data_IF_242531832435
#
_entry.id   IF_242531832435
#
_cell.length_a   1.000
_cell.length_b   1.000
_cell.length_c   1.000
_cell.angle_alpha   90.00
_cell.angle_beta   90.00
_cell.angle_gamma   90.00
#
_symmetry.space_group_name_H-M   'P 1'
#
loop_
_entity.id
_entity.type
_entity.pdbx_description
1 polymer ?
#
# COMPACT_ATOMS: atom_id res chain seq x y z
N UNK A 1 -9.96 -13.92 -23.90
CA UNK A 1 -8.72 -13.65 -22.81
C UNK A 1 -8.80 -12.07 -23.30
N UNK A 2 -8.73 -11.37 -22.00
CA UNK A 2 -7.83 -10.47 -21.92
C UNK A 2 -8.18 -9.78 -20.38
N UNK A 3 -6.64 -10.35 -19.55
CA UNK A 3 -6.36 -9.58 -18.55
C UNK A 3 -5.41 -8.06 -19.05
N UNK A 4 -6.38 -7.17 -19.33
CA UNK A 4 -5.25 -5.96 -18.96
C UNK A 4 -5.90 -5.51 -17.65
N UNK A 5 -5.25 -5.45 -16.79
CA UNK A 5 -5.25 -4.60 -15.77
C UNK A 5 -3.45 -4.43 -15.21
N UNK A 6 -2.79 -3.36 -16.73
CA UNK A 6 -1.86 -2.64 -16.35
C UNK A 6 -2.74 -1.28 -16.83
N UNK A 7 -3.65 -0.24 -16.13
CA UNK A 7 -3.54 1.16 -15.87
C UNK A 7 -2.53 1.62 -15.79
N UNK A 8 -1.33 1.82 -16.92
CA UNK A 8 -0.40 2.38 -16.96
C UNK A 8 -0.81 4.18 -16.83
N UNK A 9 -1.60 4.85 -16.16
CA UNK A 9 -2.45 5.94 -16.32
C UNK A 9 -2.11 6.17 -14.52
N UNK A 10 -1.99 7.03 -14.27
CA UNK A 10 -1.72 7.19 -12.49
C UNK A 10 -3.19 7.84 -12.22
N UNK A 11 -4.17 7.05 -12.96
CA UNK A 11 -5.51 7.44 -12.38
C UNK A 11 -6.08 6.21 -11.15
N UNK A 12 -5.12 6.47 -9.94
CA UNK A 12 -5.96 5.59 -8.53
C UNK A 12 -7.20 5.40 -8.65
N UNK A 13 -7.44 3.91 -9.06
CA UNK A 13 -9.12 3.38 -9.03
C UNK A 13 -9.31 3.35 -7.14
N UNK A 14 -10.68 3.40 -6.88
CA UNK A 14 -11.14 3.71 -5.82
C UNK A 14 -10.95 2.02 -5.07
N UNK A 15 -11.00 1.18 -6.15
CA UNK A 15 -10.43 -0.47 -5.95
C UNK A 15 -9.52 -0.64 -5.21
N UNK A 16 -8.17 0.08 -6.21
CA UNK A 16 -7.02 -0.15 -5.96
C UNK A 16 -6.63 0.89 -4.55
N UNK A 17 -7.22 2.33 -3.94
CA UNK A 17 -7.62 2.54 -3.15
C UNK A 17 -7.74 2.25 -1.77
N UNK A 18 -8.71 0.84 -1.79
CA UNK A 18 -9.62 0.50 -0.93
C UNK A 18 -8.33 -1.11 -0.67
N UNK A 19 -7.68 -1.42 -1.86
CA UNK A 19 -6.70 -2.57 -1.56
C UNK A 19 -5.54 -1.89 -0.78
N UNK A 20 -4.70 -0.46 -1.00
CA UNK A 20 -3.68 0.39 -0.42
C UNK A 20 -3.70 0.30 1.14
N UNK A 21 -5.28 0.73 1.63
CA UNK A 21 -5.73 0.90 2.94
C UNK A 21 -6.27 -0.98 3.49
N UNK A 22 -6.51 -1.72 3.04
CA UNK A 22 -6.70 -2.95 3.19
C UNK A 22 -4.96 -3.69 3.90
N UNK A 23 -4.36 -3.14 2.79
CA UNK A 23 -3.08 -3.47 2.98
C UNK A 23 -2.20 -3.01 4.06
N UNK A 24 -2.38 -1.72 3.96
CA UNK A 24 -1.75 -1.10 5.25
C UNK A 24 -2.41 -1.24 6.79
N UNK A 25 -3.64 -1.36 6.64
CA UNK A 25 -4.30 -1.59 8.00
C UNK A 25 -3.82 -2.92 8.25
N UNK A 26 -3.71 -4.47 7.52
CA UNK A 26 -2.96 -5.47 7.97
C UNK A 26 -1.73 -4.90 8.22
N UNK A 27 -0.71 -4.67 7.75
CA UNK A 27 0.51 -4.28 8.39
C UNK A 27 0.82 -3.70 9.94
N UNK A 28 -0.43 -3.08 9.96
CA UNK A 28 -0.27 -2.10 11.44
C UNK A 28 -0.96 -2.79 11.89
N UNK A 29 -1.71 -4.18 11.92
CA UNK A 29 -2.13 -4.80 12.92
C UNK A 29 -1.13 -6.05 13.45
N UNK A 30 -0.68 -6.40 12.24
CA UNK A 30 0.49 -7.22 12.43
C UNK A 30 2.06 -7.07 12.96
N UNK A 31 2.02 -6.15 12.58
CA UNK A 31 3.25 -4.96 13.25
C UNK A 31 2.79 -4.60 14.78
N UNK A 32 2.22 -4.68 15.25
CA UNK A 32 1.39 -4.17 15.94
C UNK A 32 1.59 -2.54 16.30
N UNK A 33 1.21 -1.83 15.17
CA UNK A 33 1.87 0.04 14.97
C UNK A 33 0.19 0.33 15.19
N UNK A 34 0.29 1.30 16.54
CA UNK A 34 -1.32 2.18 16.63
C UNK A 34 -1.67 2.95 15.34
N UNK A 35 -2.89 3.16 14.45
CA UNK A 35 -3.30 4.10 14.19
C UNK A 35 -2.65 5.54 14.66
N UNK A 36 -2.00 6.39 13.74
CA UNK A 36 -1.98 7.25 14.09
C UNK A 36 -0.84 7.67 14.63
N UNK A 37 0.16 6.56 15.06
CA UNK A 37 1.85 6.75 15.33
C UNK A 37 2.64 7.70 14.46
N UNK A 38 3.77 8.05 14.63
CA UNK A 38 4.81 7.96 13.64
C UNK A 38 4.75 7.27 12.69
N UNK A 39 4.88 5.89 13.38
CA UNK A 39 5.14 4.62 12.30
C UNK A 39 4.14 4.48 11.42
N UNK A 40 3.08 5.07 11.94
CA UNK A 40 1.92 4.29 10.72
C UNK A 40 1.68 6.02 9.69
N UNK A 41 2.47 6.92 10.34
CA UNK A 41 2.14 8.13 9.24
C UNK A 41 3.15 8.07 8.41
N UNK A 42 4.73 7.32 8.45
CA UNK A 42 5.62 6.99 7.89
C UNK A 42 5.12 5.66 6.65
N UNK A 43 4.16 4.87 6.98
CA UNK A 43 3.74 3.77 6.33
C UNK A 43 3.56 4.25 5.48
N UNK A 44 2.49 5.66 5.84
CA UNK A 44 1.41 6.02 4.66
C UNK A 44 1.83 6.53 3.91
N UNK A 45 2.99 7.43 3.75
CA UNK A 45 4.00 8.05 3.11
C UNK A 45 4.28 6.81 2.08
N UNK A 46 5.41 5.48 2.60
CA UNK A 46 5.44 5.01 2.02
C UNK A 46 4.70 4.10 1.03
N UNK A 47 3.47 4.21 1.35
CA UNK A 47 2.46 3.29 0.54
C UNK A 47 1.89 4.44 -0.39
N UNK A 48 2.30 5.93 -0.23
CA UNK A 48 1.63 6.56 -1.19
C UNK A 48 2.78 7.01 -2.24
N UNK A 49 3.98 6.69 -2.00
CA UNK A 49 4.92 6.40 -2.87
C UNK A 49 4.93 5.67 -4.12
N UNK A 50 4.80 4.09 -3.16
CA UNK A 50 4.89 2.83 -4.11
C UNK A 50 3.57 2.94 -5.16
N UNK A 51 1.96 3.80 -4.85
CA UNK A 51 1.17 3.77 -5.56
C UNK A 51 1.47 4.82 -6.87
N UNK A 52 1.90 6.03 -5.92
CA UNK A 52 2.54 6.95 -7.22
C UNK A 52 3.41 6.18 -8.18
N UNK A 53 4.46 5.64 -7.98
CA UNK A 53 5.01 4.65 -8.92
C UNK A 53 4.60 3.51 -9.82
N UNK A 54 3.00 3.28 -9.50
CA UNK A 54 2.51 2.52 -10.33
C UNK A 54 2.43 0.94 -9.68
N UNK A 55 2.75 0.71 -8.05
CA UNK A 55 2.61 -0.42 -7.93
C UNK A 55 1.19 -0.93 -7.45
N UNK A 56 0.73 -1.48 -7.84
CA UNK A 56 -0.90 -1.54 -7.25
C UNK A 56 -1.01 -3.60 -7.03
N UNK A 57 0.14 -4.16 -6.76
CA UNK A 57 0.19 -5.82 -6.84
C UNK A 57 0.10 -5.31 -5.18
N UNK A 58 -0.94 -6.32 -4.56
CA UNK A 58 -1.26 -6.55 -3.04
C UNK A 58 -0.33 -7.13 -2.49
N UNK A 59 0.29 -8.25 -3.46
CA UNK A 59 1.67 -8.85 -2.63
C UNK A 59 2.71 -8.07 -2.49
N UNK A 60 2.72 -7.42 -3.72
CA UNK A 60 4.75 -6.56 -3.61
C UNK A 60 3.81 -5.24 -2.66
N UNK A 61 2.70 -4.61 -2.58
CA UNK A 61 2.45 -3.50 -1.66
C UNK A 61 2.62 -4.38 -0.28
N UNK A 62 2.10 -5.35 0.24
CA UNK A 62 2.38 -6.15 1.36
C UNK A 62 3.74 -6.06 1.64
N UNK A 63 4.85 -6.68 1.10
CA UNK A 63 5.84 -6.72 1.37
C UNK A 63 6.46 -5.64 1.25
N UNK A 64 6.49 -4.47 0.58
CA UNK A 64 6.94 -3.18 0.53
C UNK A 64 7.01 -2.46 1.80
N UNK A 65 5.59 -2.62 2.29
CA UNK A 65 5.26 -1.93 3.41
C UNK A 65 5.68 -2.52 4.54
N UNK A 66 5.40 -3.89 4.55
CA UNK A 66 5.81 -4.69 5.55
C UNK A 66 7.52 -4.49 5.96
N UNK A 67 8.35 -4.00 4.59
CA UNK A 67 9.86 -3.82 4.77
C UNK A 67 9.75 -2.34 5.83
N UNK A 68 9.33 -1.28 5.53
CA UNK A 68 9.21 0.15 5.61
C UNK A 68 8.67 -0.13 7.25
N UNK A 69 8.05 -0.88 7.66
CA UNK A 69 6.98 -0.88 8.89
C UNK A 69 8.70 -1.15 9.73
N UNK A 70 9.53 -2.25 9.78
CA UNK A 70 10.50 -2.61 10.16
C UNK A 70 11.92 -1.68 10.36
N UNK A 71 11.59 -0.93 9.52
CA UNK A 71 12.86 0.61 9.59
C UNK A 71 12.76 1.74 10.42
#
# INVERSE_FOLDING_TARGET
MVSLKTAKSGIAFPSDLTLLKQVFDRVCVEEGIPMGSEQAERLSVSAMELFSDGEFDEAVLYERLRLSARL
#
